data_IF_849042316052
#
_entry.id   IF_849042316052
#
_cell.length_a   1.000
_cell.length_b   1.000
_cell.length_c   1.000
_cell.angle_alpha   90.00
_cell.angle_beta   90.00
_cell.angle_gamma   90.00
#
_symmetry.space_group_name_H-M   'P 1'
#
loop_
_entity.id
_entity.type
_entity.pdbx_description
1 polymer ?
#
# COMPACT_ATOMS: atom_id res chain seq x y z
N UNK A 1 -17.44 43.11 -6.05
CA UNK A 1 -16.93 41.50 -5.82
C UNK A 1 -17.28 40.94 -6.95
N UNK A 2 -16.91 40.15 -7.49
CA UNK A 2 -17.16 39.67 -8.35
C UNK A 2 -18.02 38.42 -8.10
N UNK A 3 -19.29 37.69 -8.04
CA UNK A 3 -20.28 36.65 -7.82
C UNK A 3 -19.71 35.24 -8.12
N UNK A 4 -18.80 35.34 -9.09
CA UNK A 4 -17.81 33.85 -9.62
C UNK A 4 -16.56 33.44 -8.16
N UNK A 5 -16.16 35.02 -7.70
CA UNK A 5 -14.88 34.87 -6.70
C UNK A 5 -15.56 34.05 -5.58
N UNK A 6 -16.81 34.02 -4.97
CA UNK A 6 -17.73 33.67 -3.94
C UNK A 6 -17.58 32.00 -4.13
N UNK A 7 -17.93 31.62 -5.24
CA UNK A 7 -18.31 30.59 -5.88
C UNK A 7 -17.13 29.22 -6.11
N UNK A 8 -16.16 30.05 -6.39
CA UNK A 8 -15.19 29.42 -6.83
C UNK A 8 -14.14 28.76 -5.70
N UNK A 9 -14.09 29.93 -4.87
CA UNK A 9 -12.83 29.87 -3.37
C UNK A 9 -13.83 28.36 -2.95
N UNK A 10 -14.95 28.54 -2.45
CA UNK A 10 -15.68 26.52 -1.66
C UNK A 10 -15.06 25.68 -2.23
N UNK A 11 -15.03 25.59 -3.80
CA UNK A 11 -15.25 24.67 -4.44
C UNK A 11 -13.31 24.00 -4.61
N UNK A 12 -12.48 24.99 -5.01
CA UNK A 12 -11.35 24.54 -4.73
C UNK A 12 -10.90 24.42 -2.92
N UNK A 13 -11.28 24.63 -1.69
CA UNK A 13 -11.00 23.92 -0.97
C UNK A 13 -11.97 22.32 -0.11
N UNK A 14 -12.77 21.90 -1.69
CA UNK A 14 -13.73 20.66 -0.96
C UNK A 14 -12.81 19.94 -1.95
N UNK A 15 -12.16 20.13 -3.12
CA UNK A 15 -11.18 19.08 -4.16
C UNK A 15 -9.96 18.92 -3.40
N UNK A 16 -8.95 20.04 -2.14
CA UNK A 16 -8.54 19.28 -1.40
C UNK A 16 -8.44 18.40 -0.66
N UNK A 17 -8.99 18.06 -0.53
CA UNK A 17 -9.74 17.16 1.31
C UNK A 17 -9.63 15.98 0.64
N UNK A 18 -9.57 15.23 -0.39
CA UNK A 18 -9.58 14.05 -1.20
C UNK A 18 -8.22 13.50 -1.20
N UNK A 19 -7.45 14.08 -1.15
CA UNK A 19 -5.95 13.68 -1.12
C UNK A 19 -5.13 13.09 0.14
N UNK A 20 -5.92 12.84 1.16
CA UNK A 20 -5.32 12.73 2.53
C UNK A 20 -4.49 10.92 2.57
N UNK A 21 -3.68 10.47 2.33
CA UNK A 21 -3.27 8.90 2.39
C UNK A 21 -2.91 9.12 4.02
N UNK A 22 -3.86 8.53 4.38
CA UNK A 22 -4.03 8.81 5.96
C UNK A 22 -3.16 6.86 6.33
N UNK A 23 -3.31 6.32 5.58
CA UNK A 23 -2.66 4.69 5.75
C UNK A 23 -1.51 4.60 4.55
N UNK A 24 -0.17 5.56 4.74
CA UNK A 24 1.06 5.28 3.49
C UNK A 24 1.43 4.41 3.65
N UNK A 25 1.35 3.00 5.12
CA UNK A 25 2.27 1.73 5.32
C UNK A 25 0.89 1.11 5.05
N UNK A 26 1.46 -0.13 4.32
CA UNK A 26 0.41 -1.44 4.34
C UNK A 26 0.23 -1.95 5.80
N UNK A 27 -0.56 -2.11 6.06
CA UNK A 27 -1.12 -3.21 7.10
C UNK A 27 -0.38 -4.97 7.01
N UNK A 28 0.32 -5.14 8.07
CA UNK A 28 1.07 -6.15 8.36
C UNK A 28 0.02 -7.24 7.78
N UNK A 29 -1.32 -7.57 8.62
CA UNK A 29 -2.32 -8.00 8.15
C UNK A 29 -2.12 -8.51 6.87
N UNK A 30 -2.78 -7.40 6.06
CA UNK A 30 -2.62 -7.54 4.36
C UNK A 30 -1.73 -8.09 4.00
N UNK A 31 -1.12 -7.76 4.31
CA UNK A 31 0.60 -8.35 3.46
C UNK A 31 0.54 -9.51 3.78
N UNK A 32 0.26 -10.72 4.50
CA UNK A 32 0.37 -11.36 5.13
C UNK A 32 -0.29 -12.64 4.85
N UNK A 33 -1.58 -11.62 4.69
CA UNK A 33 -2.76 -12.90 3.48
C UNK A 33 -2.30 -13.05 2.08
N UNK A 34 -1.68 -11.92 1.45
CA UNK A 34 -1.00 -11.97 0.20
C UNK A 34 0.08 -12.62 -0.43
N UNK A 35 0.58 -12.66 1.01
CA UNK A 35 1.98 -13.60 1.01
C UNK A 35 1.53 -15.46 0.95
N UNK A 36 0.62 -15.35 1.79
CA UNK A 36 -0.17 -16.96 1.99
C UNK A 36 -0.96 -17.47 0.75
N UNK A 37 -1.61 -16.39 0.25
CA UNK A 37 -2.16 -16.65 -1.17
C UNK A 37 -1.18 -16.73 -2.51
N UNK A 38 0.14 -16.04 -2.41
CA UNK A 38 1.47 -16.48 -3.34
C UNK A 38 1.60 -17.56 -2.90
N UNK A 39 2.32 -18.21 -1.83
CA UNK A 39 2.46 -19.40 -1.59
C UNK A 39 1.15 -20.69 -1.75
N UNK A 40 0.46 -20.74 -1.89
CA UNK A 40 -0.83 -21.73 -2.15
C UNK A 40 -1.10 -21.36 -3.82
N UNK A 41 -0.69 -20.09 -4.25
CA UNK A 41 -0.69 -20.54 -5.81
C UNK A 41 0.93 -20.99 -6.81
N UNK A 42 1.66 -20.46 -5.37
CA UNK A 42 2.83 -21.55 -6.28
C UNK A 42 2.97 -23.50 -5.99
N UNK A 43 2.66 -23.44 -4.51
CA UNK A 43 2.04 -24.85 -4.92
C UNK A 43 1.42 -25.55 -5.88
N UNK A 44 -0.04 -24.54 -6.18
CA UNK A 44 -0.92 -25.05 -7.35
C UNK A 44 0.26 -25.44 -8.75
N UNK A 45 0.89 -24.32 -8.79
CA UNK A 45 1.79 -24.29 -10.04
C UNK A 45 2.50 -25.58 -10.41
N UNK A 46 3.19 -26.20 -9.36
CA UNK A 46 4.43 -27.04 -9.06
C UNK A 46 3.71 -28.56 -8.88
N UNK A 47 2.52 -28.31 -8.34
CA UNK A 47 1.36 -29.53 -8.52
C UNK A 47 0.78 -30.07 -9.85
N UNK A 48 0.21 -29.00 -10.52
CA UNK A 48 -0.31 -28.99 -11.85
C UNK A 48 0.47 -29.61 -12.97
N UNK A 49 0.94 -31.09 -12.82
CA UNK A 49 1.54 -31.58 -13.93
C UNK A 49 0.83 -31.88 -15.23
N UNK A 50 0.88 -32.25 -16.25
CA UNK A 50 0.65 -32.93 -18.05
C UNK A 50 -0.05 -31.58 -18.21
N UNK A 51 -0.84 -30.75 -17.76
CA UNK A 51 -2.09 -29.70 -18.36
C UNK A 51 -0.69 -28.28 -18.18
N UNK A 52 -0.23 -28.04 -19.91
CA UNK A 52 0.48 -26.98 -19.91
C UNK A 52 -0.77 -25.63 -20.24
N UNK A 53 -1.80 -25.52 -20.41
CA UNK A 53 -2.39 -24.88 -20.59
C UNK A 53 -2.51 -23.57 -19.26
N UNK A 54 -2.99 -24.69 -18.36
CA UNK A 54 -3.41 -24.52 -16.97
C UNK A 54 -2.78 -24.18 -16.13
N UNK A 55 -1.12 -24.89 -16.47
CA UNK A 55 0.05 -24.31 -15.80
C UNK A 55 0.54 -22.52 -15.80
N UNK A 56 0.48 -22.70 -17.43
CA UNK A 56 1.07 -21.34 -17.97
C UNK A 56 -0.17 -20.35 -17.57
N UNK A 57 -1.22 -20.23 -17.69
CA UNK A 57 -2.51 -18.94 -16.80
C UNK A 57 -2.04 -19.13 -15.51
N UNK A 58 -1.77 -20.58 -14.72
CA UNK A 58 -1.66 -20.20 -13.00
C UNK A 58 -0.22 -19.32 -12.88
N UNK A 59 1.11 -19.60 -13.88
CA UNK A 59 2.40 -19.04 -13.99
C UNK A 59 2.22 -17.37 -14.10
N UNK A 60 1.12 -17.38 -14.86
CA UNK A 60 1.13 -15.34 -15.32
C UNK A 60 0.59 -14.95 -13.94
N UNK A 61 -0.70 -15.68 -13.45
CA UNK A 61 -1.25 -15.19 -12.39
C UNK A 61 -0.50 -14.89 -11.11
N UNK A 62 0.44 -15.87 -11.23
CA UNK A 62 1.99 -15.89 -10.14
C UNK A 62 2.71 -14.32 -10.27
N UNK A 63 2.84 -14.12 -11.58
CA UNK A 63 4.23 -13.23 -11.96
C UNK A 63 3.08 -11.71 -11.52
N UNK A 64 1.78 -11.95 -11.95
CA UNK A 64 1.33 -10.39 -12.45
C UNK A 64 0.88 -9.99 -10.33
N UNK A 65 -0.19 -10.97 -10.01
CA UNK A 65 -0.41 -11.02 -8.42
C UNK A 65 1.07 -11.05 -7.32
N UNK A 66 2.04 -11.73 -7.78
CA UNK A 66 3.09 -11.86 -6.42
C UNK A 66 4.36 -11.47 -7.03
N UNK A 67 4.78 -10.83 -8.25
CA UNK A 67 6.28 -10.32 -8.87
C UNK A 67 5.33 -8.79 -8.86
N UNK A 68 5.16 -8.71 -9.88
CA UNK A 68 5.04 -7.34 -10.63
C UNK A 68 4.31 -6.40 -9.80
N UNK A 69 3.30 -6.87 -8.80
CA UNK A 69 2.35 -6.15 -7.65
C UNK A 69 3.80 -6.05 -6.62
N UNK A 70 4.25 -6.62 -5.79
CA UNK A 70 4.94 -6.45 -5.41
C UNK A 70 6.35 -5.62 -4.92
N UNK A 71 6.86 -5.91 -6.78
CA UNK A 71 7.87 -4.86 -6.86
C UNK A 71 8.40 -3.94 -6.40
N UNK A 72 7.44 -3.37 -6.84
CA UNK A 72 7.14 -1.35 -6.36
C UNK A 72 6.83 -1.28 -5.41
N UNK A 73 5.92 -2.20 -4.66
CA UNK A 73 5.51 -2.00 -3.48
C UNK A 73 6.26 -1.86 -2.26
N UNK A 74 6.93 -3.08 -1.84
CA UNK A 74 7.90 -3.37 -1.32
C UNK A 74 8.63 -2.48 -1.11
N UNK A 75 9.72 -2.15 -2.14
CA UNK A 75 10.54 -1.23 -2.21
C UNK A 75 10.05 0.52 -1.85
N UNK A 76 8.58 0.45 -2.04
CA UNK A 76 8.24 2.09 -1.76
C UNK A 76 7.90 1.84 -0.28
N UNK A 77 7.51 0.79 0.17
CA UNK A 77 7.16 0.77 2.05
C UNK A 77 8.27 0.67 2.82
N UNK A 78 9.40 0.18 2.56
CA UNK A 78 10.98 -0.08 2.78
C UNK A 78 11.20 1.49 2.90
N UNK A 79 11.29 2.65 1.77
CA UNK A 79 11.61 4.01 2.27
C UNK A 79 10.45 4.74 2.75
N UNK A 80 9.27 4.74 2.91
CA UNK A 80 8.75 5.38 3.85
C UNK A 80 8.15 4.88 5.10
N UNK A 81 8.36 3.70 5.28
CA UNK A 81 7.72 2.65 6.69
C UNK A 81 9.07 2.48 7.65
N UNK A 82 10.11 2.24 6.50
CA UNK A 82 11.14 1.69 8.14
C UNK A 82 11.64 2.25 8.88
N UNK A 83 11.11 3.85 9.36
CA UNK A 83 11.20 4.15 10.67
C UNK A 83 10.36 4.59 10.91
N UNK A 84 9.02 4.78 10.82
CA UNK A 84 7.56 5.43 10.81
C UNK A 84 7.10 5.60 12.41
N UNK A 85 8.22 3.70 12.94
CA UNK A 85 7.06 3.54 14.59
C UNK A 85 8.03 4.39 15.14
N UNK A 86 9.55 4.84 15.16
CA UNK A 86 10.59 5.25 15.73
C UNK A 86 10.48 6.41 15.43
N UNK A 87 10.16 7.17 14.48
CA UNK A 87 9.40 8.84 14.26
C UNK A 87 8.74 9.07 15.53
N UNK A 88 7.40 8.63 15.35
CA UNK A 88 5.95 8.16 15.96
C UNK A 88 6.33 8.44 17.21
N UNK A 89 7.46 7.85 17.37
CA UNK A 89 8.09 7.67 19.60
C UNK A 89 9.04 8.86 19.81
N UNK A 90 9.55 9.43 18.86
CA UNK A 90 10.51 10.29 19.24
C UNK A 90 9.63 11.90 19.19
N UNK A 91 8.57 12.10 18.24
CA UNK A 91 7.02 12.61 18.10
C UNK A 91 6.76 12.75 19.66
N UNK A 92 6.58 11.77 19.98
CA UNK A 92 5.52 11.84 21.25
C UNK A 92 6.54 12.48 22.20
N UNK A 93 7.48 11.55 22.70
CA UNK A 93 8.52 11.89 23.85
C UNK A 93 8.76 13.43 23.52
N UNK A 94 9.29 14.09 22.75
CA UNK A 94 9.18 15.74 22.00
C UNK A 94 8.16 16.27 22.51
N UNK A 95 7.15 15.97 22.30
CA UNK A 95 5.74 16.75 22.71
C UNK A 95 5.27 16.53 24.23
N UNK A 96 5.84 15.52 25.01
CA UNK A 96 5.78 15.55 26.97
C UNK A 96 6.95 16.61 27.04
N UNK A 97 8.05 16.66 26.45
CA UNK A 97 9.44 17.57 26.98
C UNK A 97 8.93 18.66 26.83
N UNK A 98 8.21 19.27 26.22
CA UNK A 98 7.54 20.58 25.19
C UNK A 98 6.34 20.76 26.15
N UNK A 99 5.99 19.82 27.10
CA UNK A 99 4.30 19.98 28.16
C UNK A 99 5.20 20.38 29.07
N UNK A 100 6.59 19.85 29.69
CA UNK A 100 7.53 20.35 31.21
C UNK A 100 7.93 21.40 31.10
#
# INVERSE_FOLDING_TARGET
MNKIVLLVVPFITLLASCSSVDNVCEDVTLASEQIQACQALHKRIINTKGDVIIRTELERRYQQDCIDIRYYRDEKQAAICGNKHKVKEISKSAKADAQQ
#
